data_IF_627418011806
#
_entry.id   IF_627418011806
#
_cell.length_a   1.000
_cell.length_b   1.000
_cell.length_c   1.000
_cell.angle_alpha   90.00
_cell.angle_beta   90.00
_cell.angle_gamma   90.00
#
_symmetry.space_group_name_H-M   'P 1'
#
loop_
_entity.id
_entity.type
_entity.pdbx_description
1 polymer ?
#
# COMPACT_ATOMS: atom_id res chain seq x y z
N UNK A 1 29.16 6.02 9.74
CA UNK A 1 28.08 6.41 8.78
C UNK A 1 27.07 5.47 8.54
N UNK A 2 25.91 6.34 8.97
CA UNK A 2 24.42 5.91 8.78
C UNK A 2 23.62 5.59 7.43
N UNK A 3 23.95 3.98 6.82
CA UNK A 3 23.44 3.92 5.19
C UNK A 3 21.89 4.65 5.34
N UNK A 4 22.00 5.19 3.72
CA UNK A 4 21.09 5.75 3.38
C UNK A 4 19.92 5.23 2.70
N UNK A 5 18.99 4.97 2.28
CA UNK A 5 17.94 4.02 1.31
C UNK A 5 18.48 4.94 -0.18
N UNK A 6 18.70 5.91 -0.64
CA UNK A 6 19.71 6.50 -1.47
C UNK A 6 20.36 5.23 -1.77
N UNK A 7 21.54 4.94 -0.98
CA UNK A 7 22.64 4.56 -1.16
C UNK A 7 22.32 2.92 -0.99
N UNK A 8 21.18 2.00 -0.75
CA UNK A 8 20.61 0.70 -0.70
C UNK A 8 19.98 1.18 -2.28
N UNK A 9 19.61 1.90 -2.79
CA UNK A 9 18.33 1.56 -3.85
C UNK A 9 19.57 2.31 -5.37
N UNK A 10 20.66 2.64 -5.12
CA UNK A 10 21.15 3.06 -5.82
C UNK A 10 21.96 1.57 -7.27
N UNK A 11 21.70 2.53 -8.46
CA UNK A 11 22.16 1.55 -9.24
C UNK A 11 20.84 0.72 -9.63
N UNK A 12 19.87 0.39 -8.72
CA UNK A 12 18.51 -0.84 -8.78
C UNK A 12 17.32 -0.52 -9.96
N UNK A 13 17.03 -1.24 -10.64
CA UNK A 13 15.48 -0.69 -11.26
C UNK A 13 14.70 -0.73 -10.03
N UNK A 14 13.31 0.40 -10.29
CA UNK A 14 12.61 0.79 -9.49
C UNK A 14 11.45 -0.43 -9.23
N UNK A 15 11.69 -1.73 -9.57
CA UNK A 15 11.15 -2.81 -9.43
C UNK A 15 11.21 -3.71 -8.71
N UNK A 16 12.67 -3.54 -8.66
CA UNK A 16 13.98 -4.34 -7.53
C UNK A 16 13.71 -3.69 -6.07
N UNK A 17 13.19 -2.47 -5.97
CA UNK A 17 13.04 -1.89 -4.50
C UNK A 17 12.45 -2.35 -3.62
N UNK A 18 11.38 -3.41 -3.34
CA UNK A 18 10.81 -3.78 -2.51
C UNK A 18 11.78 -4.81 -1.79
N UNK A 19 12.42 -5.65 -2.75
CA UNK A 19 13.38 -6.77 -2.52
C UNK A 19 14.67 -6.05 -1.52
N UNK A 20 15.10 -4.85 -2.29
CA UNK A 20 16.03 -4.15 -1.67
C UNK A 20 15.96 -3.90 -0.65
N UNK A 21 14.66 -3.40 -0.39
CA UNK A 21 14.05 -2.83 0.96
C UNK A 21 14.70 -3.73 2.17
N UNK A 22 13.76 -5.03 1.73
CA UNK A 22 13.66 -6.51 2.82
C UNK A 22 14.92 -6.54 3.08
N UNK A 23 15.52 -6.79 2.16
CA UNK A 23 16.95 -7.22 2.35
C UNK A 23 18.18 -6.21 3.42
N UNK A 24 17.64 -5.23 3.16
CA UNK A 24 18.50 -4.13 3.87
C UNK A 24 18.22 -3.98 5.23
N UNK A 25 17.07 -4.24 5.27
CA UNK A 25 16.53 -4.30 6.99
C UNK A 25 17.03 -5.34 7.10
N UNK A 26 16.11 -6.70 6.72
CA UNK A 26 16.42 -7.55 7.06
C UNK A 26 17.66 -8.13 7.70
N UNK A 27 18.71 -7.68 7.11
CA UNK A 27 20.07 -7.75 7.10
C UNK A 27 20.64 -6.74 8.17
N UNK A 28 19.81 -5.77 8.38
CA UNK A 28 20.45 -4.63 9.66
C UNK A 28 21.49 -3.70 8.66
N UNK A 29 21.21 -3.76 7.35
CA UNK A 29 22.28 -2.44 6.77
C UNK A 29 21.41 -1.59 6.73
N UNK A 30 20.06 -1.77 7.04
CA UNK A 30 18.99 -0.18 6.88
C UNK A 30 18.67 -0.50 8.44
N UNK A 31 19.08 0.62 9.42
CA UNK A 31 18.63 0.87 10.38
C UNK A 31 17.76 2.16 11.24
N UNK A 32 17.85 3.39 10.41
CA UNK A 32 17.42 4.60 10.77
C UNK A 32 15.87 4.33 9.87
N UNK A 33 15.12 4.71 11.06
CA UNK A 33 13.18 4.30 10.98
C UNK A 33 13.30 5.77 9.92
N UNK A 34 13.61 6.59 9.93
CA UNK A 34 13.70 7.59 8.63
C UNK A 34 13.90 7.07 7.23
N UNK A 35 14.71 6.77 7.34
CA UNK A 35 15.70 6.14 5.59
C UNK A 35 14.57 4.79 5.67
N UNK A 36 14.24 3.79 6.15
CA UNK A 36 13.12 2.53 6.27
C UNK A 36 12.11 3.34 5.70
N UNK A 37 11.65 4.17 6.17
CA UNK A 37 10.44 4.84 5.29
C UNK A 37 10.71 5.47 4.25
N UNK A 38 11.32 6.31 3.64
CA UNK A 38 11.61 6.53 2.46
C UNK A 38 11.84 5.68 1.49
N UNK A 39 12.58 4.67 1.96
CA UNK A 39 12.49 3.35 1.54
C UNK A 39 11.24 2.60 1.52
N UNK A 40 9.93 2.43 1.95
CA UNK A 40 8.32 2.18 2.13
C UNK A 40 7.79 3.21 0.81
N UNK A 41 8.06 4.20 1.09
CA UNK A 41 7.21 4.90 0.11
C UNK A 41 8.00 4.58 -1.54
N UNK A 42 9.43 4.53 -1.49
CA UNK A 42 9.76 4.23 -3.19
C UNK A 42 9.78 2.98 -3.42
N UNK A 43 10.04 2.25 -2.47
CA UNK A 43 9.68 1.05 -2.83
C UNK A 43 8.00 0.20 -3.65
N UNK A 44 7.18 1.17 -2.90
CA UNK A 44 5.53 0.76 -2.74
C UNK A 44 5.09 1.51 -4.17
N UNK A 45 5.61 3.07 -4.58
CA UNK A 45 5.10 3.80 -5.26
C UNK A 45 5.23 3.64 -6.78
N UNK A 46 6.57 3.27 -6.52
CA UNK A 46 7.57 2.85 -7.75
C UNK A 46 7.72 1.45 -8.43
N UNK A 47 7.53 0.65 -7.81
CA UNK A 47 7.17 -0.75 -7.95
C UNK A 47 6.23 -1.16 -8.71
N UNK A 48 6.37 -1.49 -10.05
CA UNK A 48 5.09 -2.17 -10.44
C UNK A 48 4.84 -3.26 -10.04
N UNK A 49 3.26 -3.24 -9.46
CA UNK A 49 2.47 -4.25 -8.26
C UNK A 49 2.98 -4.45 -7.68
N UNK A 50 3.61 -3.44 -6.45
CA UNK A 50 4.41 -3.92 -5.14
C UNK A 50 4.23 -4.68 -4.00
N UNK A 51 2.40 -5.10 -4.52
CA UNK A 51 1.69 -5.85 -3.17
C UNK A 51 2.19 -7.28 -3.70
N UNK A 52 2.50 -7.43 -4.98
CA UNK A 52 3.06 -9.08 -5.68
C UNK A 52 4.35 -8.93 -5.10
N UNK A 53 5.06 -8.54 -5.35
CA UNK A 53 6.60 -8.41 -4.91
C UNK A 53 7.28 -9.03 -3.72
N UNK A 54 6.57 -8.63 -2.49
CA UNK A 54 6.58 -8.92 -1.20
C UNK A 54 5.67 -9.95 -0.99
N UNK A 55 5.61 -10.71 0.42
CA UNK A 55 4.54 -11.59 1.04
C UNK A 55 3.58 -10.42 1.77
N UNK A 56 2.32 -10.49 2.03
CA UNK A 56 1.68 -9.68 2.72
C UNK A 56 2.21 -9.87 4.16
N UNK A 57 2.74 -10.86 4.71
CA UNK A 57 3.86 -10.79 6.48
C UNK A 57 4.72 -9.79 6.45
N UNK A 58 5.62 -10.00 4.94
CA UNK A 58 6.80 -9.10 4.66
C UNK A 58 6.65 -7.94 4.75
N UNK A 59 5.27 -7.54 4.35
CA UNK A 59 5.23 -5.79 4.06
C UNK A 59 4.80 -5.49 5.56
N UNK A 60 3.74 -5.86 6.21
CA UNK A 60 3.56 -5.88 7.15
C UNK A 60 4.58 -5.41 8.60
N UNK A 61 5.92 -6.28 8.26
CA UNK A 61 6.74 -6.57 9.69
C UNK A 61 7.95 -5.34 9.13
N UNK A 62 7.97 -4.95 7.62
CA UNK A 62 8.41 -3.69 7.04
C UNK A 62 7.92 -1.95 7.69
N UNK A 63 6.29 -2.25 7.29
CA UNK A 63 5.85 -0.88 8.37
C UNK A 63 5.73 -0.76 9.40
N UNK A 64 5.99 -2.20 10.71
CA UNK A 64 6.09 -2.56 11.82
C UNK A 64 7.32 -2.13 12.48
N UNK A 65 8.03 -2.36 11.35
CA UNK A 65 9.61 -1.07 11.53
C UNK A 65 9.44 0.37 11.80
N UNK A 66 9.01 0.57 11.30
CA UNK A 66 8.64 2.31 11.49
C UNK A 66 7.53 2.80 11.96
N UNK A 67 6.71 2.30 12.30
CA UNK A 67 5.13 2.65 13.26
C UNK A 67 5.06 2.05 14.26
N UNK A 68 4.13 2.39 15.40
CA UNK A 68 4.23 2.17 16.52
C UNK A 68 2.50 2.44 16.40
N UNK A 69 2.01 1.05 17.53
CA UNK A 69 0.55 1.51 17.82
C UNK A 69 -0.20 2.56 17.88
N UNK A 70 -1.42 2.41 16.41
CA UNK A 70 -2.10 4.11 16.52
C UNK A 70 -1.41 4.80 15.92
N UNK A 71 -0.61 4.61 14.95
CA UNK A 71 0.41 5.40 13.75
C UNK A 71 0.15 4.21 12.29
N UNK A 72 0.10 5.72 11.59
CA UNK A 72 0.16 5.29 9.84
C UNK A 72 1.34 6.22 8.91
N UNK A 73 1.68 5.49 8.06
CA UNK A 73 2.73 6.13 7.30
C UNK A 73 1.69 7.45 6.72
N UNK A 74 2.12 8.67 6.55
CA UNK A 74 2.07 9.77 5.64
C UNK A 74 2.90 10.20 4.99
N UNK A 75 3.09 9.87 3.78
CA UNK A 75 4.15 9.70 2.84
C UNK A 75 5.63 9.25 3.68
N UNK A 76 6.54 9.67 4.17
CA UNK A 76 7.94 9.52 5.33
C UNK A 76 8.16 9.41 6.67
N UNK A 77 6.45 9.70 6.90
CA UNK A 77 6.03 10.85 8.23
C UNK A 77 5.55 9.88 9.02
N UNK A 78 5.31 9.06 9.95
CA UNK A 78 4.67 8.76 11.18
C UNK A 78 3.44 9.93 11.70
N UNK A 79 2.09 9.32 11.40
CA UNK A 79 1.54 9.74 11.51
C UNK A 79 0.45 9.31 12.81
N UNK A 80 -0.71 10.06 13.68
CA UNK A 80 -1.80 9.00 14.69
C UNK A 80 -2.74 9.20 13.51
N UNK A 81 -3.21 8.09 13.66
CA UNK A 81 -4.29 7.30 13.19
C UNK A 81 -5.74 7.87 13.49
N UNK A 82 -5.81 8.26 14.80
CA UNK A 82 -7.07 9.36 15.60
C UNK A 82 -7.08 10.68 14.95
N UNK A 83 -6.34 11.33 13.85
CA UNK A 83 -6.81 12.25 13.16
C UNK A 83 -7.30 11.91 11.62
N UNK A 84 -7.42 10.83 11.30
CA UNK A 84 -7.77 10.27 10.29
C UNK A 84 -10.07 9.98 11.07
N UNK A 85 -10.58 10.51 10.57
CA UNK A 85 -12.35 9.62 10.29
C UNK A 85 -12.14 8.09 10.59
N UNK A 86 -12.87 8.13 11.95
CA UNK A 86 -12.77 6.83 12.40
C UNK A 86 -13.17 5.70 11.34
N UNK A 87 -14.39 5.77 10.38
CA UNK A 87 -14.49 4.75 9.02
C UNK A 87 -14.10 5.73 7.81
N UNK A 88 -13.47 4.95 7.19
CA UNK A 88 -13.12 5.76 5.85
C UNK A 88 -13.16 4.97 4.62
N UNK A 89 -14.31 5.41 3.84
CA UNK A 89 -14.40 4.58 2.51
C UNK A 89 -13.60 5.04 1.24
N UNK A 90 -13.20 3.97 0.91
CA UNK A 90 -11.96 3.47 -0.06
C UNK A 90 -12.47 2.85 -1.14
N UNK A 91 -11.70 2.65 -2.37
CA UNK A 91 -11.81 1.67 -3.12
C UNK A 91 -10.80 1.46 -3.76
N UNK A 92 -11.11 0.21 -4.88
CA UNK A 92 -10.10 -0.72 -5.30
C UNK A 92 -10.54 -1.13 -6.67
N UNK A 93 -9.79 -0.99 -7.92
CA UNK A 93 -9.97 -1.70 -8.87
C UNK A 93 -9.42 -3.36 -9.04
N UNK A 94 -9.72 -4.74 -8.62
CA UNK A 94 -9.10 -5.98 -8.74
C UNK A 94 -10.17 -6.63 -9.53
N UNK A 95 -9.78 -7.88 -9.43
CA UNK A 95 -10.51 -9.07 -9.81
C UNK A 95 -11.13 -9.50 -8.33
N UNK A 96 -12.29 -10.76 -8.59
CA UNK A 96 -12.03 -11.31 -7.32
C UNK A 96 -11.64 -11.85 -6.33
N UNK A 97 -10.15 -12.43 -7.04
CA UNK A 97 -9.47 -12.93 -6.03
C UNK A 97 -8.28 -12.02 -5.62
N UNK A 98 -8.48 -10.96 -5.66
CA UNK A 98 -7.41 -9.96 -5.42
C UNK A 98 -7.95 -8.83 -4.67
N UNK A 99 -9.40 -8.58 -4.86
CA UNK A 99 -10.60 -8.12 -3.99
C UNK A 99 -9.79 -7.73 -2.66
N UNK A 100 -9.35 -8.36 -1.94
CA UNK A 100 -8.69 -8.11 -0.59
C UNK A 100 -7.13 -7.82 -0.35
N UNK A 101 -7.01 -6.75 -1.52
CA UNK A 101 -5.54 -6.69 -1.85
C UNK A 101 -5.72 -5.49 -0.97
N UNK A 102 -4.16 -4.86 -0.13
CA UNK A 102 -3.46 -3.88 0.67
C UNK A 102 -3.58 -2.54 -0.32
N UNK A 103 -3.71 -2.62 -1.22
CA UNK A 103 -3.94 -0.99 -2.19
C UNK A 103 -5.31 -0.92 -2.21
N UNK A 104 -5.68 0.37 -2.01
CA UNK A 104 -6.76 1.06 -1.89
C UNK A 104 -6.91 2.54 -2.68
N UNK A 105 -7.94 3.54 -2.69
CA UNK A 105 -8.45 4.65 -3.16
C UNK A 105 -9.21 5.50 -2.52
N UNK A 106 -9.48 6.58 -2.13
CA UNK A 106 -10.40 7.36 -1.67
C UNK A 106 -11.12 7.73 -3.10
N UNK A 107 -10.51 7.87 -4.58
CA UNK A 107 -10.87 8.12 -5.77
C UNK A 107 -11.55 7.31 -6.70
N UNK A 108 -12.97 7.04 -6.62
CA UNK A 108 -13.78 6.52 -7.33
C UNK A 108 -13.19 6.27 -8.81
N UNK A 109 -12.95 7.28 -9.47
CA UNK A 109 -12.55 7.43 -10.75
C UNK A 109 -11.06 6.59 -10.92
N UNK A 110 -10.35 6.84 -9.88
CA UNK A 110 -8.51 6.38 -10.07
C UNK A 110 -9.30 4.44 -10.23
N UNK A 111 -10.28 4.11 -8.92
CA UNK A 111 -10.55 2.71 -8.98
C UNK A 111 -11.43 2.34 -9.85
N UNK A 112 -12.15 2.86 -10.85
CA UNK A 112 -12.79 2.82 -11.99
C UNK A 112 -11.24 2.70 -13.15
N UNK A 113 -10.75 3.33 -13.16
CA UNK A 113 -9.58 3.12 -14.10
C UNK A 113 -8.48 1.80 -14.20
N UNK A 114 -8.24 1.51 -12.81
CA UNK A 114 -7.80 0.96 -12.47
C UNK A 114 -8.28 -0.81 -12.84
N UNK A 115 -9.89 -0.56 -12.51
CA UNK A 115 -10.41 -1.73 -13.00
C UNK A 115 -10.94 -2.22 -14.75
N UNK A 116 -10.99 -1.02 -15.36
CA UNK A 116 -10.96 -1.21 -16.91
C UNK A 116 -9.75 -1.27 -17.64
N UNK A 117 -8.16 -0.75 -16.61
CA UNK A 117 -7.21 -1.16 -17.17
C UNK A 117 -6.91 -2.73 -16.91
N UNK A 118 -7.53 -3.20 -15.93
CA UNK A 118 -7.05 -4.56 -15.86
C UNK A 118 -7.78 -6.07 -16.79
N UNK A 119 -9.23 -5.19 -17.32
CA UNK A 119 -9.98 -6.00 -18.24
C UNK A 119 -9.27 -5.68 -19.28
N UNK A 120 -8.39 -4.88 -19.72
CA UNK A 120 -7.86 -4.26 -21.15
C UNK A 120 -7.01 -5.52 -21.52
N UNK A 121 -5.75 -5.98 -20.09
CA UNK A 121 -4.70 -6.43 -19.89
C UNK A 121 -5.43 -7.85 -19.85
N UNK A 122 -6.68 -8.40 -19.74
CA UNK A 122 -6.91 -10.06 -20.17
C UNK A 122 -7.65 -10.91 -18.64
N UNK A 123 -7.96 -9.54 -17.59
CA UNK A 123 -8.30 -9.97 -16.67
C UNK A 123 -10.15 -9.49 -16.27
N UNK A 124 -10.89 -10.35 -17.68
CA UNK A 124 -12.27 -10.45 -17.67
C UNK A 124 -13.04 -10.60 -16.50
N UNK A 125 -13.95 -9.32 -15.94
CA UNK A 125 -14.38 -9.40 -14.88
C UNK A 125 -13.74 -8.90 -13.33
N UNK A 126 -12.26 -8.24 -13.63
CA UNK A 126 -11.96 -6.91 -12.81
C UNK A 126 -13.33 -5.95 -12.82
N UNK A 127 -13.57 -5.52 -11.47
CA UNK A 127 -15.01 -4.58 -11.04
C UNK A 127 -13.64 -3.77 -9.84
N UNK A 128 -14.88 -2.26 -9.57
CA UNK A 128 -14.62 -1.73 -8.28
C UNK A 128 -15.19 -2.59 -7.52
N UNK A 129 -14.16 -2.52 -5.93
CA UNK A 129 -14.86 -3.05 -4.52
C UNK A 129 -14.83 -1.75 -4.11
N UNK A 130 -15.90 -1.82 -2.80
CA UNK A 130 -15.73 -1.15 -1.84
C UNK A 130 -15.56 -1.22 -0.25
N UNK A 131 -15.02 -0.64 0.63
CA UNK A 131 -14.84 -1.11 1.84
C UNK A 131 -15.28 0.18 2.34
N UNK A 132 -16.13 0.24 3.50
CA UNK A 132 -15.43 0.93 5.06
C UNK A 132 -14.40 0.26 6.23
N UNK A 133 -12.82 1.11 5.45
CA UNK A 133 -11.91 0.58 6.54
C UNK A 133 -11.82 1.41 7.76
N UNK A 134 -11.51 0.85 8.75
CA UNK A 134 -10.99 1.48 9.61
C UNK A 134 -9.86 2.30 10.03
N UNK A 135 -9.95 3.40 10.86
CA UNK A 135 -8.51 4.53 10.24
C UNK A 135 -7.49 3.43 11.30
N UNK A 136 -7.59 2.26 11.80
CA UNK A 136 -6.42 0.97 12.44
C UNK A 136 -6.14 0.46 11.83
N UNK A 137 -6.99 0.35 10.35
CA UNK A 137 -6.25 -0.37 9.62
C UNK A 137 -5.80 0.36 8.59
N UNK A 138 -5.21 1.16 8.48
CA UNK A 138 -4.15 2.17 7.95
C UNK A 138 -2.99 2.21 8.16
N UNK A 139 -2.17 1.31 7.18
CA UNK A 139 -0.39 1.20 7.75
C UNK A 139 -0.14 2.77 6.90
N UNK A 140 -0.44 2.94 5.55
CA UNK A 140 0.21 4.80 5.05
C UNK A 140 -0.60 4.78 3.75
N UNK A 141 -0.58 5.92 3.73
CA UNK A 141 -1.09 6.91 2.60
C UNK A 141 0.07 7.73 2.13
N UNK A 142 0.20 7.54 0.20
CA UNK A 142 1.17 8.28 -0.77
C UNK A 142 0.04 8.70 -1.11
N UNK A 143 -0.08 10.40 -1.35
CA UNK A 143 -0.18 11.06 -2.05
C UNK A 143 0.93 11.65 -3.55
N UNK A 144 1.45 11.21 -3.91
CA UNK A 144 2.18 10.80 -5.13
C UNK A 144 1.72 10.84 -6.28
N UNK A 145 2.04 11.76 -7.62
CA UNK A 145 2.49 11.15 -8.98
C UNK A 145 0.43 11.49 -9.45
N UNK A 146 -0.12 12.51 -8.49
CA UNK A 146 -1.79 12.34 -9.11
C UNK A 146 -2.51 11.24 -8.62
N UNK A 147 -2.12 10.11 -7.62
CA UNK A 147 -2.58 9.13 -7.14
C UNK A 147 -3.01 9.36 -5.93
N UNK A 148 -3.49 9.40 -5.27
CA UNK A 148 -4.08 9.08 -3.95
C UNK A 148 -4.47 7.94 -3.32
N UNK A 149 -2.79 7.28 -2.93
CA UNK A 149 -3.30 5.43 -2.43
C UNK A 149 -3.01 5.33 -0.76
N UNK A 150 -4.00 4.38 -0.53
CA UNK A 150 -4.35 3.91 0.97
C UNK A 150 -3.76 2.62 0.89
N UNK A 151 -2.96 1.99 1.48
CA UNK A 151 -2.27 1.23 2.35
C UNK A 151 -2.37 0.22 3.47
N UNK A 152 -3.92 -0.61 3.53
CA UNK A 152 -4.51 -1.25 4.39
C UNK A 152 -3.85 -2.73 4.95
N UNK A 153 -3.97 -3.10 5.96
CA UNK A 153 -3.77 -3.97 6.46
C UNK A 153 -4.87 -5.42 5.89
N UNK A 154 -4.16 -5.83 5.25
CA UNK A 154 -5.32 -7.06 4.72
C UNK A 154 -5.83 -8.24 6.01
N UNK A 155 -5.25 -8.46 6.66
CA UNK A 155 -5.34 -9.48 7.99
C UNK A 155 -6.26 -8.52 8.89
N UNK A 156 -6.66 -7.47 8.79
CA UNK A 156 -7.30 -7.49 9.51
C UNK A 156 -9.21 -7.27 9.01
N UNK A 157 -8.67 -7.49 7.52
CA UNK A 157 -10.62 -7.65 6.64
C UNK A 157 -11.16 -8.64 7.81
N UNK A 158 -12.79 -8.24 7.41
CA UNK A 158 -13.54 -9.42 8.22
C UNK A 158 -14.17 -10.22 6.46
N UNK A 159 -14.53 -11.67 6.59
CA UNK A 159 -15.40 -11.64 5.18
C UNK A 159 -16.29 -10.61 4.39
N UNK A 160 -17.29 -10.05 5.60
CA UNK A 160 -18.13 -8.95 4.55
C UNK A 160 -17.58 -7.68 3.89
N UNK A 161 -16.94 -7.23 4.80
CA UNK A 161 -15.93 -6.03 4.59
C UNK A 161 -16.25 -5.28 3.17
N UNK A 162 -15.55 -6.07 2.20
CA UNK A 162 -15.39 -5.91 0.97
C UNK A 162 -16.69 -6.29 0.27
N UNK A 163 -16.57 -5.56 -0.38
CA UNK A 163 -18.18 -5.53 -1.10
C UNK A 163 -17.93 -4.78 -2.52
N UNK A 164 -18.60 -5.83 -3.65
CA UNK A 164 -18.60 -5.53 -5.26
C UNK A 164 -19.26 -4.33 -5.24
N UNK A 165 -18.90 -3.36 -5.42
CA UNK A 165 -19.61 -1.61 -6.10
C UNK A 165 -20.47 -2.18 -7.26
N UNK A 166 -21.33 -1.81 -6.98
CA UNK A 166 -22.70 -2.09 -8.23
C UNK A 166 -22.46 -1.11 -9.19
N UNK A 167 -22.66 -0.89 -10.03
CA UNK A 167 -22.77 0.57 -11.19
C UNK A 167 -23.73 1.59 -10.92
N UNK A 168 -23.95 2.51 -10.37
CA UNK A 168 -24.89 3.26 -9.96
C UNK A 168 -25.47 3.31 -11.48
N UNK A 169 -26.69 2.77 -11.54
CA UNK A 169 -27.77 3.14 -12.40
C UNK A 169 -28.08 4.46 -13.01
#
# INVERSE_FOLDING_TARGET
>A
MTTKWADVAARLGRNDYPVALANAVGTQQLTDTAEIAAGLEAAWTMAEWPARTLSTDLWLTLFGTVLDNGEYLNHTTPATTAELPELITLYRGATDETSRGMSWTDNLEQAQWFATRLTNIGYPGARVYEIGALNTMVLARFHSRGEDEWVLDPTMFEPDDVVPRHPIR
#
